data_IF_011539198520
#
_entry.id   IF_011539198520
#
_cell.length_a   1.000
_cell.length_b   1.000
_cell.length_c   1.000
_cell.angle_alpha   90.00
_cell.angle_beta   90.00
_cell.angle_gamma   90.00
#
_symmetry.space_group_name_H-M   'P 1'
#
loop_
_entity.id
_entity.type
_entity.pdbx_description
1 polymer ?
#
# COMPACT_ATOMS: atom_id res chain seq x y z
N UNK A 1 -15.52 -6.88 6.68
CA UNK A 1 -13.96 -7.04 5.91
C UNK A 1 -12.96 -7.56 6.59
N UNK A 2 -12.46 -8.81 5.87
CA UNK A 2 -11.32 -9.67 6.47
C UNK A 2 -10.21 -9.33 5.80
N UNK A 3 -9.22 -8.95 5.85
CA UNK A 3 -8.16 -8.73 4.86
C UNK A 3 -6.95 -9.51 5.19
N UNK A 4 -6.28 -10.25 4.82
CA UNK A 4 -5.12 -11.58 4.81
C UNK A 4 -4.02 -11.10 3.74
N UNK A 5 -2.97 -11.96 3.73
CA UNK A 5 -2.32 -12.20 2.63
C UNK A 5 -2.24 -13.37 1.11
N UNK A 6 -2.59 -13.35 0.31
CA UNK A 6 -2.94 -14.35 -0.32
C UNK A 6 -1.98 -15.40 -0.38
N UNK A 7 -0.65 -15.55 0.27
CA UNK A 7 0.39 -15.97 0.26
C UNK A 7 0.50 -16.84 1.75
N UNK A 8 -0.41 -16.00 2.48
CA UNK A 8 -0.52 -16.75 3.76
C UNK A 8 0.16 -16.11 4.65
N UNK A 9 1.38 -15.32 4.17
CA UNK A 9 2.78 -15.39 5.12
C UNK A 9 2.14 -14.24 5.97
N UNK A 10 3.03 -13.90 7.22
CA UNK A 10 2.71 -12.77 8.12
C UNK A 10 3.07 -11.40 7.46
N UNK A 11 2.02 -10.70 8.11
CA UNK A 11 2.55 -9.21 7.55
C UNK A 11 2.25 -8.12 9.07
N UNK A 12 2.43 -7.00 8.89
CA UNK A 12 2.64 -6.13 10.07
C UNK A 12 2.01 -5.05 9.35
N UNK A 13 1.05 -4.38 9.93
CA UNK A 13 0.17 -2.84 9.85
C UNK A 13 1.03 -2.05 10.51
N UNK A 14 1.00 -0.64 9.90
CA UNK A 14 1.37 0.16 10.50
C UNK A 14 0.28 1.35 11.19
N UNK A 15 -0.58 2.13 9.75
CA UNK A 15 -1.71 2.22 9.82
C UNK A 15 -2.84 2.42 8.93
N UNK A 16 -3.85 2.90 8.88
CA UNK A 16 -4.87 3.00 8.32
C UNK A 16 -5.95 4.38 8.28
N UNK A 17 -6.19 4.41 7.14
CA UNK A 17 -6.99 5.97 6.98
C UNK A 17 -8.27 5.57 6.80
N UNK A 18 -9.43 6.02 7.92
CA UNK A 18 -10.68 5.88 7.45
C UNK A 18 -11.33 7.61 7.86
N UNK A 19 -12.50 7.44 7.13
CA UNK A 19 -13.55 8.59 7.13
C UNK A 19 -14.97 7.56 7.36
N UNK A 20 -16.06 8.77 7.70
CA UNK A 20 -17.54 8.26 7.62
C UNK A 20 -17.60 8.08 6.14
N UNK A 21 -18.95 7.36 5.43
CA UNK A 21 -18.96 6.86 4.09
C UNK A 21 -19.15 7.99 3.28
N UNK A 22 -19.87 8.90 3.89
CA UNK A 22 -20.10 10.40 3.28
C UNK A 22 -19.31 11.60 3.29
N UNK A 23 -17.93 11.21 3.77
CA UNK A 23 -16.91 12.01 4.23
C UNK A 23 -16.94 13.65 4.66
N UNK A 24 -17.96 13.62 5.49
CA UNK A 24 -19.07 15.12 5.26
C UNK A 24 -18.28 15.53 7.55
N UNK A 25 -17.88 14.47 8.19
CA UNK A 25 -17.20 14.06 9.23
C UNK A 25 -17.85 14.05 10.66
N UNK A 26 -18.45 13.01 10.10
CA UNK A 26 -19.59 12.19 10.87
C UNK A 26 -18.80 11.43 11.82
N UNK A 27 -18.98 11.40 13.25
CA UNK A 27 -18.23 10.49 14.65
C UNK A 27 -18.79 8.82 14.19
N UNK A 28 -18.21 8.49 13.59
CA UNK A 28 -19.06 6.82 13.49
C UNK A 28 -18.00 5.50 14.43
N UNK A 29 -18.56 5.01 14.97
CA UNK A 29 -17.84 4.18 15.91
C UNK A 29 -17.81 2.66 14.92
N UNK A 30 -16.12 2.40 15.08
CA UNK A 30 -15.96 1.03 14.12
C UNK A 30 -14.74 0.72 15.06
N UNK A 31 -15.12 -0.52 14.49
CA UNK A 31 -13.55 -1.53 15.31
C UNK A 31 -12.45 -1.98 13.95
N UNK A 32 -11.22 -2.31 14.92
CA UNK A 32 -10.45 -2.52 14.24
C UNK A 32 -9.73 -4.28 14.98
N UNK A 33 -9.83 -5.33 14.36
CA UNK A 33 -9.55 -6.42 15.34
C UNK A 33 -8.55 -7.38 14.39
N UNK A 34 -7.26 -7.72 14.99
CA UNK A 34 -6.10 -7.98 14.78
C UNK A 34 -6.15 -9.67 15.16
N UNK A 35 -6.00 -10.60 14.11
CA UNK A 35 -5.74 -11.92 14.48
C UNK A 35 -4.16 -12.18 14.65
N UNK A 36 -3.39 -12.63 15.39
CA UNK A 36 -1.79 -12.56 15.44
C UNK A 36 -1.48 -14.26 14.73
N UNK A 37 -0.04 -14.49 14.67
CA UNK A 37 0.58 -15.97 14.33
C UNK A 37 0.04 -17.25 15.25
N UNK A 38 -0.47 -16.85 16.50
CA UNK A 38 -0.65 -17.62 17.40
C UNK A 38 -2.24 -17.82 17.90
N UNK A 39 -2.54 -17.19 17.03
CA UNK A 39 -4.46 -17.09 16.81
C UNK A 39 -5.04 -16.38 17.75
N UNK A 40 -4.49 -15.59 18.51
CA UNK A 40 -4.95 -14.78 19.71
C UNK A 40 -5.61 -13.23 18.71
N UNK A 41 -6.75 -12.64 19.65
CA UNK A 41 -7.37 -11.58 18.59
C UNK A 41 -7.29 -10.40 19.71
N UNK A 42 -7.46 -9.48 19.30
CA UNK A 42 -6.95 -8.16 19.74
C UNK A 42 -8.12 -7.23 19.06
N UNK A 43 -9.15 -6.81 19.60
CA UNK A 43 -9.79 -5.77 19.32
C UNK A 43 -9.46 -4.12 19.70
N UNK A 44 -9.73 -3.15 19.05
CA UNK A 44 -9.67 -1.66 18.98
C UNK A 44 -11.38 -1.21 18.49
N UNK A 45 -11.42 -0.52 19.97
CA UNK A 45 -12.54 0.40 19.49
C UNK A 45 -12.40 1.88 19.35
N UNK A 46 -12.70 2.23 18.05
CA UNK A 46 -11.88 3.60 17.79
C UNK A 46 -13.70 4.38 17.12
N UNK A 47 -13.59 5.88 17.00
CA UNK A 47 -14.01 6.72 16.40
C UNK A 47 -14.08 7.37 15.14
N UNK A 48 -14.06 8.17 14.54
CA UNK A 48 -13.80 9.22 13.17
C UNK A 48 -13.78 10.60 14.23
N UNK A 49 -13.44 11.85 14.36
CA UNK A 49 -13.03 12.87 14.95
C UNK A 49 -14.06 14.12 14.69
N UNK A 50 -15.54 13.65 14.30
CA UNK A 50 -16.10 14.97 13.53
C UNK A 50 -15.93 15.89 12.55
N UNK A 51 -14.77 15.60 11.81
CA UNK A 51 -13.45 16.14 10.84
C UNK A 51 -14.34 15.53 9.46
N UNK A 52 -14.46 16.60 8.56
CA UNK A 52 -14.38 15.95 7.00
C UNK A 52 -12.87 15.75 6.53
N UNK A 53 -12.72 14.53 6.21
CA UNK A 53 -11.47 14.16 5.70
C UNK A 53 -11.18 12.37 6.47
N UNK A 54 -9.53 11.91 5.69
CA UNK A 54 -9.94 10.68 6.04
C UNK A 54 -8.53 11.14 6.92
N UNK A 55 -8.79 10.19 7.79
CA UNK A 55 -7.87 10.12 9.40
C UNK A 55 -7.27 9.35 9.56
N UNK A 56 -5.71 9.47 9.89
CA UNK A 56 -5.05 8.23 9.68
C UNK A 56 -4.96 7.61 11.50
N UNK A 57 -5.46 6.66 11.27
CA UNK A 57 -5.30 5.68 12.33
C UNK A 57 -4.12 4.64 12.51
N UNK A 58 -2.86 5.14 13.55
CA UNK A 58 -1.59 4.57 13.84
C UNK A 58 -1.94 3.12 15.11
N UNK A 59 -1.74 2.14 14.29
CA UNK A 59 -1.94 0.68 15.00
C UNK A 59 -0.37 -0.14 15.61
N UNK A 60 0.35 0.24 14.28
CA UNK A 60 1.63 -0.49 14.42
C UNK A 60 1.93 -1.59 15.46
N UNK A 61 1.00 -3.01 14.32
CA UNK A 61 0.66 -4.26 14.87
C UNK A 61 1.13 -5.29 13.92
N UNK A 62 2.37 -6.41 14.66
CA UNK A 62 2.75 -7.19 13.73
C UNK A 62 2.58 -8.87 14.16
N UNK A 63 3.30 -9.56 13.49
CA UNK A 63 3.25 -10.45 13.32
C UNK A 63 1.41 -11.54 13.29
N UNK A 64 0.44 -9.99 11.92
CA UNK A 64 -0.79 -10.79 11.96
C UNK A 64 -0.96 -11.79 10.53
N UNK A 65 -1.85 -12.86 10.99
CA UNK A 65 -2.20 -13.03 10.09
C UNK A 65 -3.80 -12.72 9.50
N UNK A 66 -3.89 -12.00 10.00
CA UNK A 66 -5.47 -11.17 9.25
C UNK A 66 -5.50 -10.28 10.10
N UNK A 67 -6.22 -9.30 9.82
CA UNK A 67 -7.14 -8.04 10.03
C UNK A 67 -8.43 -7.84 9.80
N UNK A 68 -9.42 -7.20 10.91
CA UNK A 68 -10.79 -6.91 10.09
C UNK A 68 -11.69 -5.94 10.74
N UNK A 69 -12.26 -5.18 9.67
CA UNK A 69 -12.64 -3.88 10.12
C UNK A 69 -14.47 -4.13 9.93
N UNK A 70 -15.01 -3.46 11.19
CA UNK A 70 -16.40 -4.09 11.10
C UNK A 70 -16.90 -2.39 11.64
N UNK A 71 -18.23 -2.26 11.96
CA UNK A 71 -19.04 -1.18 12.10
C UNK A 71 -19.75 -1.97 13.24
N UNK A 72 -19.87 -0.77 14.79
CA UNK A 72 -20.78 -0.76 15.79
C UNK A 72 -21.60 -0.91 15.51
N UNK A 73 -22.43 0.14 14.95
CA UNK A 73 -24.20 0.24 15.17
C UNK A 73 -24.50 0.23 13.63
N UNK A 74 -25.62 -0.09 13.31
CA UNK A 74 -26.73 -0.45 11.97
C UNK A 74 -26.34 0.75 11.53
N UNK A 75 -26.14 1.25 10.40
CA UNK A 75 -26.57 2.03 9.37
C UNK A 75 -25.26 3.54 9.53
N UNK A 76 -24.36 2.61 10.49
CA UNK A 76 -22.78 3.26 10.41
C UNK A 76 -21.98 2.56 9.52
N UNK A 77 -21.11 3.21 8.42
CA UNK A 77 -20.44 2.39 7.04
C UNK A 77 -19.50 3.53 7.11
N UNK A 78 -18.02 3.25 7.30
CA UNK A 78 -16.60 3.92 7.42
C UNK A 78 -16.36 3.48 5.68
N UNK A 79 -15.64 4.62 5.44
CA UNK A 79 -14.35 4.47 3.98
C UNK A 79 -13.20 4.05 4.27
N UNK A 80 -12.49 3.25 3.98
CA UNK A 80 -10.97 3.14 3.91
C UNK A 80 -10.21 3.18 2.95
N UNK A 81 -9.10 4.20 2.84
CA UNK A 81 -7.89 4.51 2.10
C UNK A 81 -6.68 4.15 3.04
N UNK A 82 -5.94 4.14 2.09
CA UNK A 82 -4.18 3.99 3.09
C UNK A 82 -3.42 3.12 3.40
N UNK A 83 -4.09 1.87 3.85
CA UNK A 83 -3.41 0.66 4.65
C UNK A 83 -1.89 0.82 4.31
N UNK A 84 -1.13 1.41 5.43
CA UNK A 84 0.12 1.18 5.19
C UNK A 84 0.83 0.16 5.79
N UNK A 85 1.59 -0.92 5.18
CA UNK A 85 1.98 -2.16 5.71
C UNK A 85 3.65 -1.81 6.08
N UNK A 86 3.89 -2.43 7.29
CA UNK A 86 5.63 -2.24 7.37
C UNK A 86 6.35 -3.50 7.01
N UNK A 87 7.25 -3.44 6.56
CA UNK A 87 8.22 -5.25 6.36
C UNK A 87 8.47 -4.72 5.12
N UNK A 88 9.82 -5.96 4.60
CA UNK A 88 10.48 -5.76 3.75
C UNK A 88 9.73 -5.82 2.14
N UNK A 89 9.32 -4.65 1.75
CA UNK A 89 8.98 -4.14 0.31
C UNK A 89 10.38 -4.74 -0.20
N UNK A 90 10.31 -6.15 -1.08
CA UNK A 90 11.48 -6.32 -2.31
C UNK A 90 11.66 -5.43 -3.10
N UNK A 91 12.55 -5.27 -2.99
CA UNK A 91 12.85 -3.74 -4.21
C UNK A 91 12.28 -4.28 -5.51
N UNK A 92 11.22 -3.26 -5.66
CA UNK A 92 10.69 -3.23 -6.96
C UNK A 92 11.81 -3.50 -8.22
N UNK A 93 12.49 -4.60 -8.76
CA UNK A 93 13.53 -4.18 -9.34
C UNK A 93 13.02 -3.18 -10.85
N UNK A 94 13.76 -1.62 -10.49
CA UNK A 94 13.93 -0.88 -10.92
C UNK A 94 13.38 -1.53 -13.04
N UNK A 95 12.51 -0.55 -13.20
CA UNK A 95 11.79 -0.79 -14.46
C UNK A 95 13.09 -1.09 -15.35
N UNK A 96 13.10 -2.31 -16.06
CA UNK A 96 13.88 -3.20 -17.27
C UNK A 96 13.73 -1.90 -18.07
N UNK A 97 12.77 -0.65 -18.12
CA UNK A 97 12.85 0.34 -19.31
C UNK A 97 14.12 0.97 -19.42
N UNK A 98 14.47 1.20 -17.92
CA UNK A 98 15.95 2.21 -18.26
C UNK A 98 16.71 1.34 -18.59
N UNK A 99 17.16 0.09 -18.59
CA UNK A 99 18.01 -0.83 -19.53
C UNK A 99 17.68 -0.46 -20.87
N UNK A 100 16.65 -0.88 -20.90
CA UNK A 100 16.04 -1.05 -22.73
C UNK A 100 16.14 0.24 -23.64
N UNK A 101 16.36 1.85 -22.53
CA UNK A 101 15.83 2.92 -23.02
C UNK A 101 17.65 3.05 -23.18
N UNK A 102 18.51 2.62 -22.42
CA UNK A 102 20.13 2.66 -22.40
C UNK A 102 20.63 1.63 -23.62
N UNK A 103 20.36 0.63 -23.24
CA UNK A 103 20.47 0.02 -24.70
C UNK A 103 20.23 0.18 -26.09
N UNK A 104 18.84 0.69 -26.38
CA UNK A 104 18.28 1.78 -27.82
C UNK A 104 19.29 2.64 -27.86
N UNK A 105 19.60 3.70 -27.22
CA UNK A 105 20.54 5.26 -27.37
C UNK A 105 21.86 4.59 -27.40
N UNK A 106 22.30 3.74 -27.04
CA UNK A 106 23.62 2.84 -27.22
C UNK A 106 24.08 2.29 -28.79
N UNK A 107 22.90 1.14 -28.81
CA UNK A 107 22.66 1.11 -30.09
C UNK A 107 22.50 2.29 -31.23
N UNK A 108 21.99 3.65 -30.95
CA UNK A 108 21.56 4.22 -32.06
C UNK A 108 22.84 5.38 -32.15
N UNK A 109 23.51 5.23 -30.87
CA UNK A 109 24.40 6.38 -30.81
C UNK A 109 26.06 5.66 -31.55
N UNK A 110 25.82 4.51 -31.22
CA UNK A 110 27.13 2.89 -31.72
C UNK A 110 27.12 3.42 -33.86
N UNK A 111 26.07 2.98 -33.97
CA UNK A 111 25.59 2.96 -35.23
C UNK A 111 25.44 4.54 -36.13
N UNK A 112 25.25 5.61 -35.60
CA UNK A 112 25.46 7.01 -36.07
C UNK A 112 27.27 7.14 -35.83
N UNK A 113 28.16 6.56 -35.14
CA UNK A 113 29.56 7.05 -35.00
C UNK A 113 30.24 5.92 -35.92
N UNK A 114 29.58 4.66 -36.56
CA UNK A 114 30.19 3.97 -37.37
C UNK A 114 30.19 4.83 -38.83
N UNK A 115 29.26 4.98 -38.95
CA UNK A 115 28.78 5.89 -40.43
C UNK A 115 29.64 7.11 -40.41
N UNK A 116 29.60 7.67 -39.52
CA UNK A 116 31.02 8.64 -39.42
C UNK A 116 32.26 8.52 -40.38
N UNK A 117 32.90 7.56 -39.38
CA UNK A 117 33.72 7.04 -39.46
C UNK A 117 34.53 6.18 -41.43
N UNK A 118 33.43 5.98 -41.82
CA UNK A 118 33.55 5.45 -43.29
C UNK A 118 33.22 6.18 -43.83
N UNK A 119 32.80 7.22 -43.89
CA UNK A 119 32.27 8.61 -44.62
C UNK A 119 34.05 9.75 -44.57
N UNK A 120 34.25 9.60 -43.46
CA UNK A 120 35.35 10.39 -43.38
C UNK A 120 36.85 9.86 -43.48
N UNK A 121 36.64 8.48 -44.18
CA UNK A 121 37.90 7.49 -44.85
C UNK A 121 37.57 7.35 -46.29
N UNK A 122 36.94 7.97 -47.17
CA UNK A 122 36.37 8.37 -48.43
C UNK A 122 36.44 9.53 -49.13
#
# INVERSE_FOLDING_TARGET
MNITKEDGSLFEIFSIDIADIMNIGANYDFTLRFVYADNKQQTLYLNTNSTAGLETFTVNQKNLKAFLIGTREVGQNVQIDNIRLTGSVAAVPEPATWAMMLLGFFGLGSTIRARRSVLARA
#
